data_IF_973571202813
#
_entry.id   IF_973571202813
#
_cell.length_a   1.000
_cell.length_b   1.000
_cell.length_c   1.000
_cell.angle_alpha   90.00
_cell.angle_beta   90.00
_cell.angle_gamma   90.00
#
_symmetry.space_group_name_H-M   'P 1'
#
loop_
_entity.id
_entity.type
_entity.pdbx_description
1 polymer ?
#
# COMPACT_ATOMS: atom_id res chain seq x y z
N UNK A 1 -15.27 61.14 8.72
CA UNK A 1 -14.36 60.38 10.10
C UNK A 1 -15.11 58.94 10.70
N UNK A 2 -15.04 58.00 10.38
CA UNK A 2 -15.64 56.79 11.04
C UNK A 2 -15.02 56.61 12.22
N UNK A 3 -15.69 55.99 13.25
CA UNK A 3 -15.59 55.87 14.72
C UNK A 3 -16.25 54.46 14.61
N UNK A 4 -15.54 52.98 14.48
CA UNK A 4 -15.62 51.80 14.63
C UNK A 4 -15.75 51.63 16.46
N UNK A 5 -16.85 51.12 16.69
CA UNK A 5 -16.42 50.41 18.00
C UNK A 5 -15.38 48.98 17.92
N UNK A 6 -14.69 48.81 19.02
CA UNK A 6 -13.85 47.37 18.88
C UNK A 6 -14.13 46.76 20.05
N UNK A 7 -14.67 45.72 19.46
CA UNK A 7 -15.12 44.29 19.70
C UNK A 7 -13.72 43.60 20.54
N UNK A 8 -13.12 43.50 21.52
CA UNK A 8 -12.64 42.62 22.23
C UNK A 8 -13.59 41.27 22.37
N UNK A 9 -13.01 39.95 22.17
CA UNK A 9 -13.91 38.83 22.24
C UNK A 9 -13.07 38.18 23.88
N UNK A 10 -13.43 37.12 24.21
CA UNK A 10 -12.98 36.81 25.82
C UNK A 10 -11.20 36.03 25.45
N UNK A 11 -10.82 36.40 26.58
CA UNK A 11 -9.48 35.65 26.72
C UNK A 11 -9.75 34.34 27.87
N UNK A 12 -9.02 33.20 27.43
CA UNK A 12 -9.07 32.07 28.13
C UNK A 12 -8.49 32.11 29.58
N UNK A 13 -9.04 31.65 30.52
CA UNK A 13 -8.18 30.68 31.42
C UNK A 13 -9.34 30.55 32.50
N UNK A 14 -9.42 29.02 32.47
CA UNK A 14 -9.29 28.72 34.12
C UNK A 14 -9.69 26.88 34.02
N UNK A 15 -8.72 26.25 34.52
CA UNK A 15 -8.81 24.96 35.18
C UNK A 15 -10.00 24.03 35.08
N UNK A 16 -9.57 23.02 34.05
CA UNK A 16 -10.31 21.55 34.32
C UNK A 16 -9.99 21.01 35.35
N UNK A 17 -10.94 20.95 36.13
CA UNK A 17 -10.54 19.43 37.84
C UNK A 17 -10.59 18.14 36.74
N UNK A 18 -9.66 17.27 37.04
CA UNK A 18 -9.40 16.47 36.90
C UNK A 18 -9.72 14.92 38.02
N UNK A 19 -11.38 15.23 38.43
CA UNK A 19 -11.61 14.13 39.19
C UNK A 19 -12.47 13.09 39.28
N UNK A 20 -11.87 11.77 38.77
CA UNK A 20 -12.81 10.54 39.42
C UNK A 20 -13.70 9.94 38.76
N UNK A 21 -13.50 9.62 37.52
CA UNK A 21 -14.57 8.37 36.99
C UNK A 21 -14.31 7.06 38.03
N UNK A 22 -15.52 6.43 38.60
CA UNK A 22 -15.39 5.40 39.61
C UNK A 22 -15.50 4.16 38.77
N UNK A 23 -14.23 3.77 38.79
CA UNK A 23 -13.90 2.91 38.39
C UNK A 23 -14.49 1.72 38.95
N UNK A 24 -15.72 0.91 37.86
CA UNK A 24 -16.95 -0.03 38.37
C UNK A 24 -15.93 -0.99 37.80
N UNK A 25 -15.24 -1.69 38.85
CA UNK A 25 -14.97 -3.55 38.80
C UNK A 25 -16.25 -3.84 38.04
N UNK A 26 -16.31 -4.88 37.11
CA UNK A 26 -17.33 -5.39 37.03
C UNK A 26 -17.49 -6.78 37.80
N UNK A 27 -18.36 -6.92 38.20
CA UNK A 27 -18.75 -8.08 39.09
C UNK A 27 -18.08 -9.16 38.40
N UNK A 28 -17.66 -9.90 39.20
CA UNK A 28 -16.82 -11.06 39.41
C UNK A 28 -18.14 -12.21 38.69
N UNK A 29 -18.24 -13.29 37.53
CA UNK A 29 -18.98 -14.00 37.32
C UNK A 29 -18.84 -14.98 38.54
N UNK A 30 -20.00 -15.72 39.10
CA UNK A 30 -19.87 -17.25 40.03
C UNK A 30 -19.42 -18.20 39.19
N UNK A 31 -18.15 -18.59 39.61
CA UNK A 31 -17.34 -19.74 39.33
C UNK A 31 -18.95 -20.48 38.73
N UNK A 32 -18.69 -21.50 37.39
CA UNK A 32 -19.35 -22.82 37.51
C UNK A 32 -19.06 -23.68 38.78
N UNK A 33 -19.96 -24.44 39.04
CA UNK A 33 -20.00 -25.19 40.13
C UNK A 33 -19.02 -26.41 39.75
N UNK A 34 -18.37 -26.91 40.36
CA UNK A 34 -17.47 -28.41 40.01
C UNK A 34 -19.03 -29.59 39.51
N UNK A 35 -18.52 -29.81 38.23
CA UNK A 35 -19.11 -30.84 37.11
C UNK A 35 -19.43 -32.18 38.35
N UNK A 36 -20.56 -31.98 38.80
CA UNK A 36 -20.53 -33.18 39.17
C UNK A 36 -20.85 -34.45 38.40
N UNK A 37 -20.35 -35.46 38.09
CA UNK A 37 -20.45 -36.57 36.60
C UNK A 37 -22.04 -37.39 37.12
N UNK A 38 -22.83 -36.09 36.78
CA UNK A 38 -23.65 -37.21 36.33
C UNK A 38 -24.09 -38.19 35.78
N UNK A 39 -24.86 -39.62 35.85
CA UNK A 39 -25.23 -40.72 35.47
C UNK A 39 -25.45 -40.14 34.10
N UNK A 40 -25.23 -41.00 33.02
CA UNK A 40 -25.81 -40.83 31.72
C UNK A 40 -27.39 -40.92 31.29
N UNK A 41 -28.43 -40.29 31.75
CA UNK A 41 -29.65 -40.35 31.34
C UNK A 41 -29.57 -39.98 29.75
N UNK A 42 -30.11 -40.56 28.58
CA UNK A 42 -30.19 -39.59 27.51
C UNK A 42 -30.92 -38.90 27.40
N UNK A 43 -31.24 -38.16 27.82
CA UNK A 43 -32.31 -36.89 27.78
C UNK A 43 -31.59 -36.36 26.33
N UNK A 44 -32.78 -36.63 25.22
CA UNK A 44 -32.96 -36.16 24.13
C UNK A 44 -33.18 -34.50 24.41
N UNK A 45 -32.86 -33.23 23.88
CA UNK A 45 -33.33 -32.06 24.18
C UNK A 45 -34.47 -31.60 24.11
N UNK A 46 -35.08 -31.26 24.54
CA UNK A 46 -36.56 -30.75 23.32
C UNK A 46 -35.94 -30.24 22.12
N UNK A 47 -36.36 -29.78 21.06
CA UNK A 47 -35.49 -28.54 20.02
C UNK A 47 -36.14 -27.30 20.38
N UNK A 48 -34.73 -26.84 20.85
CA UNK A 48 -34.98 -25.31 21.27
C UNK A 48 -34.96 -24.36 19.70
N UNK A 49 -35.63 -23.87 19.52
CA UNK A 49 -35.32 -22.98 17.81
C UNK A 49 -34.29 -22.57 18.01
N UNK A 50 -32.89 -23.24 17.25
CA UNK A 50 -32.11 -22.25 17.28
C UNK A 50 -32.08 -21.38 16.63
N UNK A 51 -31.84 -19.73 17.63
CA UNK A 51 -32.46 -18.54 16.81
C UNK A 51 -31.37 -18.08 15.41
N UNK A 52 -31.66 -18.81 14.47
CA UNK A 52 -31.93 -17.65 13.21
C UNK A 52 -31.14 -16.25 13.46
N UNK A 53 -30.38 -16.18 12.52
CA UNK A 53 -30.25 -14.63 12.71
C UNK A 53 -30.72 -13.78 12.42
N UNK A 54 -31.75 -13.19 12.76
CA UNK A 54 -32.93 -12.66 12.65
C UNK A 54 -32.53 -11.25 12.00
N UNK A 55 -33.23 -11.19 10.55
CA UNK A 55 -32.75 -10.24 9.73
C UNK A 55 -34.07 -9.22 10.24
N UNK A 56 -34.53 -9.03 11.46
CA UNK A 56 -35.16 -8.06 11.81
C UNK A 56 -34.68 -6.55 12.36
N UNK A 57 -33.73 -6.58 11.92
CA UNK A 57 -32.90 -5.37 11.84
C UNK A 57 -33.50 -4.43 10.73
N UNK A 58 -34.12 -3.16 11.48
CA UNK A 58 -35.03 -2.46 10.52
C UNK A 58 -33.95 -2.00 8.82
N UNK A 59 -35.00 -1.36 8.07
CA UNK A 59 -34.14 -1.40 6.78
C UNK A 59 -33.17 -0.02 6.83
N UNK A 60 -33.83 0.82 8.14
CA UNK A 60 -32.86 1.89 8.75
C UNK A 60 -31.69 1.55 9.14
N UNK A 61 -31.57 0.46 10.14
CA UNK A 61 -30.93 -0.67 10.92
C UNK A 61 -29.47 -0.73 9.99
N UNK A 62 -29.89 -1.30 9.15
CA UNK A 62 -29.34 -1.87 7.77
C UNK A 62 -28.16 -0.99 6.87
N UNK A 63 -29.25 0.25 6.81
CA UNK A 63 -28.80 0.95 5.79
C UNK A 63 -27.34 1.81 6.91
N UNK A 64 -28.20 2.26 8.33
CA UNK A 64 -26.64 2.58 9.06
C UNK A 64 -25.68 1.56 9.60
N UNK A 65 -25.75 0.33 9.37
CA UNK A 65 -24.51 -0.83 9.73
C UNK A 65 -23.95 -0.34 8.47
N UNK A 66 -24.51 -0.59 6.61
CA UNK A 66 -23.77 -0.26 5.91
C UNK A 66 -22.79 1.20 5.89
N UNK A 67 -23.43 2.33 6.06
CA UNK A 67 -22.85 3.30 6.01
C UNK A 67 -21.57 3.05 7.08
N UNK A 68 -21.83 2.58 8.37
CA UNK A 68 -20.72 2.77 9.51
C UNK A 68 -19.64 1.76 8.59
N UNK A 69 -19.85 0.44 7.81
CA UNK A 69 -19.19 -0.70 7.33
C UNK A 69 -18.21 0.20 6.29
N UNK A 70 -19.18 1.37 5.47
CA UNK A 70 -18.36 1.87 3.94
C UNK A 70 -17.43 3.34 5.06
N UNK A 71 -17.85 3.64 5.85
CA UNK A 71 -17.15 4.60 6.58
C UNK A 71 -15.76 4.22 7.13
N UNK A 72 -15.83 2.61 7.81
CA UNK A 72 -14.58 1.80 8.45
C UNK A 72 -13.89 1.65 7.42
N UNK A 73 -13.90 0.82 5.82
CA UNK A 73 -13.72 0.79 5.01
C UNK A 73 -12.58 1.84 4.44
N UNK A 74 -13.22 2.68 3.91
CA UNK A 74 -12.37 4.33 3.54
C UNK A 74 -11.34 4.84 4.61
N UNK A 75 -11.73 4.56 5.89
CA UNK A 75 -10.81 5.13 7.08
C UNK A 75 -9.51 4.09 6.94
N UNK A 76 -9.64 2.94 6.41
CA UNK A 76 -8.70 2.23 6.41
C UNK A 76 -7.47 2.01 5.32
N UNK A 77 -8.30 2.96 3.79
CA UNK A 77 -8.01 3.08 3.00
C UNK A 77 -7.19 4.38 2.60
N UNK A 78 -7.69 5.03 3.95
CA UNK A 78 -6.80 7.03 3.82
C UNK A 78 -5.32 6.70 4.99
N UNK A 79 -5.67 5.44 6.05
CA UNK A 79 -4.70 5.27 6.81
C UNK A 79 -3.77 4.30 5.82
N UNK A 80 -3.90 3.64 5.06
CA UNK A 80 -3.08 2.99 4.04
C UNK A 80 -2.22 3.84 3.50
N UNK A 81 -2.94 4.96 2.47
CA UNK A 81 -2.19 5.78 2.00
C UNK A 81 -1.27 6.38 2.65
N UNK A 82 -2.03 6.81 3.67
CA UNK A 82 -0.67 7.69 4.79
C UNK A 82 0.58 7.45 5.19
N UNK A 83 0.30 5.90 5.19
CA UNK A 83 1.58 5.43 5.38
C UNK A 83 1.96 5.22 4.13
N UNK A 84 2.34 5.19 3.30
CA UNK A 84 2.70 5.64 2.04
C UNK A 84 3.55 6.72 1.95
N UNK A 85 2.81 7.83 2.01
CA UNK A 85 3.10 8.55 2.23
C UNK A 85 4.18 8.90 3.24
N UNK A 86 4.35 8.53 4.74
CA UNK A 86 5.31 8.26 5.70
C UNK A 86 6.17 7.65 5.14
N UNK A 87 6.20 6.25 4.67
CA UNK A 87 7.33 5.59 4.29
C UNK A 87 8.22 6.25 2.94
N UNK A 88 7.80 7.45 2.12
CA UNK A 88 8.56 8.30 0.76
C UNK A 88 9.13 8.98 1.65
N UNK A 89 8.11 9.71 2.85
CA UNK A 89 9.35 10.95 3.72
C UNK A 89 10.62 10.61 4.24
N UNK A 90 10.29 9.46 4.93
CA UNK A 90 11.63 9.07 5.18
C UNK A 90 13.08 8.16 4.55
N UNK A 91 12.35 7.88 2.93
CA UNK A 91 13.35 7.58 2.16
C UNK A 91 13.93 9.34 1.52
N UNK A 92 12.99 10.07 1.67
CA UNK A 92 13.77 11.39 1.44
C UNK A 92 15.01 12.09 2.15
N UNK A 93 16.24 12.72 1.73
CA UNK A 93 17.02 13.25 3.40
C UNK A 93 16.50 14.30 3.48
N UNK A 94 16.15 15.19 2.91
CA UNK A 94 15.49 16.53 3.36
C UNK A 94 14.27 16.10 4.34
N UNK A 95 13.59 14.96 4.11
CA UNK A 95 12.29 15.03 4.71
C UNK A 95 12.45 14.40 6.28
N UNK A 96 13.59 13.36 6.06
CA UNK A 96 13.26 12.31 7.36
C UNK A 96 13.08 12.67 8.66
N UNK A 97 14.16 13.96 8.48
CA UNK A 97 14.02 14.32 10.14
C UNK A 97 13.26 15.40 10.43
N UNK A 98 11.97 16.14 9.62
CA UNK A 98 11.14 17.03 9.65
C UNK A 98 9.96 16.35 10.22
N UNK A 99 10.00 16.91 11.15
CA UNK A 99 8.21 16.64 11.88
C UNK A 99 7.31 17.47 11.09
N UNK A 100 6.44 16.86 10.98
CA UNK A 100 4.56 17.17 10.48
C UNK A 100 4.70 18.02 9.20
N UNK A 101 5.53 17.51 8.25
CA UNK A 101 5.34 18.00 6.80
C UNK A 101 4.52 17.70 6.36
N UNK A 102 4.30 18.93 5.59
CA UNK A 102 3.19 18.57 4.43
C UNK A 102 2.77 18.13 3.46
N UNK A 103 1.99 17.23 3.02
CA UNK A 103 1.90 16.08 2.42
C UNK A 103 2.49 16.28 0.59
N UNK A 104 1.75 17.74 0.22
CA UNK A 104 2.62 18.08 -0.88
C UNK A 104 3.88 18.24 -1.35
N UNK A 105 4.27 19.12 -0.06
CA UNK A 105 5.75 19.51 -0.32
C UNK A 105 6.62 17.64 -0.35
N UNK A 106 6.00 17.14 0.77
CA UNK A 106 6.55 15.34 0.57
C UNK A 106 6.75 14.91 -0.93
N UNK A 107 5.66 14.74 -1.16
CA UNK A 107 5.50 14.36 -2.76
C UNK A 107 6.37 15.14 -3.94
N UNK A 108 6.66 16.62 -3.73
CA UNK A 108 7.19 17.29 -4.45
C UNK A 108 8.85 17.13 -4.25
N UNK A 109 9.64 17.22 -2.84
CA UNK A 109 10.88 16.96 -2.31
C UNK A 109 10.94 15.45 -2.93
N UNK A 110 9.93 14.63 -3.01
CA UNK A 110 10.57 12.98 -3.82
C UNK A 110 10.81 13.09 -5.38
N UNK A 111 9.94 13.90 -6.16
CA UNK A 111 10.12 13.98 -7.54
C UNK A 111 11.19 14.67 -7.42
N UNK A 112 11.54 16.41 -7.09
CA UNK A 112 12.74 16.38 -7.22
C UNK A 112 14.11 15.86 -6.66
N UNK A 113 14.16 14.92 -5.24
CA UNK A 113 15.07 13.40 -5.24
C UNK A 113 15.89 12.73 -6.02
N UNK A 114 14.49 12.38 -6.94
CA UNK A 114 14.10 11.33 -7.61
C UNK A 114 15.29 12.17 -9.24
N UNK A 115 14.95 13.19 -9.53
CA UNK A 115 15.13 14.00 -10.76
C UNK A 115 17.05 13.90 -10.64
N UNK A 116 17.54 14.57 -9.18
CA UNK A 116 18.37 14.52 -8.55
C UNK A 116 19.27 13.15 -9.02
N UNK A 117 18.60 11.96 -8.18
CA UNK A 117 19.64 11.01 -8.18
C UNK A 117 19.60 10.19 -10.35
N UNK A 118 18.63 10.80 -10.81
CA UNK A 118 18.74 10.32 -12.13
C UNK A 118 19.96 10.91 -12.72
N UNK A 119 20.20 12.30 -12.21
CA UNK A 119 21.48 13.05 -13.17
C UNK A 119 22.49 12.74 -12.40
N UNK A 120 22.59 11.77 -11.17
CA UNK A 120 23.89 12.12 -10.88
C UNK A 120 24.41 10.19 -11.48
N UNK A 121 23.33 9.54 -11.66
CA UNK A 121 23.29 8.07 -12.35
C UNK A 121 24.02 8.91 -13.91
N UNK A 122 23.48 9.37 -14.43
CA UNK A 122 23.85 9.64 -15.77
C UNK A 122 25.43 10.73 -15.73
N UNK A 123 26.08 11.03 -14.77
CA UNK A 123 27.19 11.62 -14.87
C UNK A 123 28.03 10.43 -14.43
N UNK A 124 27.77 9.73 -13.15
CA UNK A 124 28.80 8.80 -13.16
C UNK A 124 28.76 7.95 -14.40
N UNK A 125 27.80 7.65 -15.27
CA UNK A 125 27.99 6.99 -16.02
C UNK A 125 28.91 7.55 -18.00
N UNK A 126 28.89 8.62 -17.79
CA UNK A 126 29.67 9.75 -18.63
C UNK A 126 30.98 9.86 -18.14
N UNK A 127 31.28 9.79 -16.87
CA UNK A 127 32.81 9.86 -16.73
C UNK A 127 33.89 8.39 -16.39
N UNK A 128 32.87 7.05 -16.10
CA UNK A 128 33.02 5.94 -16.61
C UNK A 128 33.39 5.51 -17.89
N UNK A 129 32.41 6.23 -19.00
CA UNK A 129 32.43 6.41 -19.91
C UNK A 129 33.82 6.44 -20.50
N UNK A 130 34.49 7.55 -19.89
CA UNK A 130 35.83 8.45 -20.27
C UNK A 130 37.37 8.03 -19.68
N UNK A 131 36.35 7.44 -18.35
CA UNK A 131 37.53 6.37 -17.81
C UNK A 131 37.93 5.22 -18.43
N UNK A 132 37.16 4.20 -19.37
CA UNK A 132 37.15 3.12 -19.96
C UNK A 132 37.64 3.22 -21.60
N UNK A 133 37.24 4.19 -21.83
CA UNK A 133 37.83 4.78 -23.50
C UNK A 133 39.83 4.61 -23.52
N UNK A 134 40.27 3.91 -22.73
CA UNK A 134 41.88 3.81 -22.92
C UNK A 134 42.53 2.63 -23.18
N UNK A 135 41.42 1.52 -22.89
CA UNK A 135 41.85 0.01 -23.02
C UNK A 135 41.53 -0.81 -24.00
N UNK A 136 41.58 -0.78 -25.13
CA UNK A 136 41.57 -1.61 -26.50
C UNK A 136 41.88 -2.78 -25.96
N UNK A 137 41.48 -3.94 -25.13
CA UNK A 137 41.19 -5.39 -25.30
C UNK A 137 40.20 -5.88 -26.22
N UNK A 138 40.83 -5.78 -27.29
CA UNK A 138 40.33 -7.13 -28.39
C UNK A 138 40.11 -8.23 -27.95
N UNK A 139 39.45 -8.75 -26.97
CA UNK A 139 38.81 -9.78 -26.65
C UNK A 139 38.59 -10.63 -28.25
N UNK A 140 39.52 -11.42 -28.64
CA UNK A 140 39.04 -12.15 -29.36
C UNK A 140 38.18 -13.82 -29.21
N UNK A 141 37.24 -13.42 -29.27
CA UNK A 141 36.21 -14.46 -28.91
C UNK A 141 36.78 -15.75 -29.36
N UNK A 142 37.31 -16.35 -27.94
CA UNK A 142 38.13 -17.82 -27.92
C UNK A 142 36.68 -18.89 -28.36
N UNK A 143 37.77 -19.23 -29.23
CA UNK A 143 36.97 -20.87 -30.30
C UNK A 143 35.92 -21.48 -28.88
N UNK A 144 34.79 -21.68 -29.40
CA UNK A 144 34.09 -22.68 -27.59
C UNK A 144 34.92 -23.80 -27.29
N UNK A 145 35.11 -23.90 -26.23
CA UNK A 145 35.61 -24.68 -25.18
C UNK A 145 35.03 -25.98 -24.81
N UNK A 146 33.47 -26.20 -25.64
CA UNK A 146 32.76 -27.18 -25.40
C UNK A 146 32.72 -28.12 -26.35
N UNK A 147 32.76 -29.60 -26.07
CA UNK A 147 32.90 -30.13 -27.28
C UNK A 147 31.48 -30.25 -28.36
N UNK A 148 31.82 -30.71 -29.11
CA UNK A 148 30.40 -30.51 -30.77
C UNK A 148 29.14 -31.19 -30.16
N UNK A 149 29.17 -32.04 -28.65
CA UNK A 149 28.02 -32.62 -28.64
C UNK A 149 27.23 -32.03 -27.74
N UNK A 150 27.51 -31.65 -26.87
CA UNK A 150 26.74 -30.88 -25.85
C UNK A 150 25.99 -29.38 -26.20
N UNK A 151 26.40 -28.63 -27.34
CA UNK A 151 25.73 -27.58 -28.16
C UNK A 151 24.35 -28.14 -28.17
N UNK A 152 23.51 -28.73 -28.57
CA UNK A 152 22.12 -28.66 -28.77
C UNK A 152 21.26 -28.68 -27.46
N UNK A 153 21.86 -29.15 -26.32
CA UNK A 153 21.47 -28.90 -25.25
C UNK A 153 21.27 -27.32 -24.77
N UNK A 154 22.11 -26.95 -24.81
CA UNK A 154 23.00 -25.45 -23.97
C UNK A 154 21.55 -24.33 -23.97
N UNK A 155 20.97 -24.35 -25.47
CA UNK A 155 20.14 -23.32 -25.52
C UNK A 155 18.98 -23.01 -24.97
N UNK A 156 18.41 -23.74 -23.83
CA UNK A 156 17.75 -23.38 -22.85
C UNK A 156 17.92 -22.23 -21.43
N UNK A 157 19.13 -22.51 -21.28
CA UNK A 157 19.49 -21.58 -20.19
C UNK A 157 20.50 -20.58 -20.79
N UNK A 158 20.22 -19.64 -21.70
CA UNK A 158 21.33 -18.74 -21.93
C UNK A 158 20.22 -17.19 -22.09
N UNK A 159 19.93 -17.21 -21.32
CA UNK A 159 18.71 -16.04 -21.13
C UNK A 159 19.61 -14.53 -21.73
N UNK A 160 20.06 -14.02 -22.33
CA UNK A 160 20.44 -12.73 -23.06
C UNK A 160 20.85 -12.39 -24.20
N UNK A 161 19.87 -12.46 -25.08
CA UNK A 161 20.00 -10.04 -25.75
C UNK A 161 18.62 -10.22 -27.05
N UNK A 162 18.61 -8.90 -26.53
CA UNK A 162 18.05 -7.93 -27.55
C UNK A 162 18.38 -7.87 -29.04
N UNK A 163 17.56 -8.28 -29.73
CA UNK A 163 17.59 -7.85 -30.85
C UNK A 163 17.09 -6.94 -31.33
N UNK A 164 17.58 -5.98 -31.98
CA UNK A 164 16.84 -4.78 -32.29
C UNK A 164 17.00 -4.71 -33.85
N UNK A 165 16.13 -5.37 -34.54
CA UNK A 165 16.25 -4.63 -36.36
C UNK A 165 14.52 -4.09 -36.76
N UNK A 166 15.07 -2.80 -37.72
CA UNK A 166 13.99 -2.11 -37.71
C UNK A 166 12.62 -2.01 -38.81
N UNK A 167 11.58 -1.97 -38.81
CA UNK A 167 10.14 -1.88 -39.74
C UNK A 167 10.24 -1.96 -41.01
N UNK A 168 9.56 -2.70 -41.55
CA UNK A 168 9.37 -1.94 -42.84
C UNK A 168 7.69 -1.85 -43.12
N UNK A 169 7.82 -0.79 -43.59
CA UNK A 169 6.47 -0.13 -44.73
C UNK A 169 5.45 -1.07 -45.32
N UNK A 170 3.90 -0.56 -44.76
CA UNK A 170 3.09 -0.07 -45.52
C UNK A 170 1.79 -1.27 -45.55
N UNK A 171 0.41 -1.34 -45.79
CA UNK A 171 -0.55 -2.39 -45.68
C UNK A 171 -0.94 -3.40 -46.40
N UNK A 172 -1.77 -4.44 -46.82
CA UNK A 172 -2.34 -4.55 -47.83
C UNK A 172 -4.25 -4.14 -47.22
N UNK A 173 -4.38 -4.01 -48.58
CA UNK A 173 -5.64 -3.58 -49.01
C UNK A 173 -6.48 -4.75 -48.73
N UNK A 174 -8.38 -4.25 -48.88
CA UNK A 174 -8.98 -5.29 -48.85
C UNK A 174 -9.44 -6.47 -48.56
N UNK A 175 -10.89 -6.36 -47.99
CA UNK A 175 -11.94 -6.68 -48.74
C UNK A 175 -13.04 -6.29 -47.66
N UNK A 176 -14.35 -5.84 -48.01
CA UNK A 176 -15.87 -5.49 -47.44
C UNK A 176 -16.54 -7.02 -47.55
N UNK A 177 -17.29 -7.49 -47.40
CA UNK A 177 -18.18 -7.95 -47.28
C UNK A 177 -19.72 -7.05 -46.81
N UNK A 178 -19.83 -7.03 -48.06
CA UNK A 178 -21.54 -6.71 -48.28
C UNK A 178 -22.34 -7.86 -48.29
N UNK A 179 -23.63 -7.90 -47.88
CA UNK A 179 -24.44 -8.74 -48.60
C UNK A 179 -25.26 -9.69 -47.71
N UNK A 180 -26.13 -10.25 -46.98
CA UNK A 180 -27.30 -10.41 -46.69
C UNK A 180 -28.77 -10.18 -45.96
#
# INVERSE_FOLDING_TARGET
MSSSPKRKSPTSSMSEPASKRPHISPPLAPLPPPLMQYPSVVYYPPYYPIPSPTPASSADERERARKVSHSAIERRRRERINDKIHQLKQLIPYCAEQENLHKMSILQSAIDYIAYLKDVVKSIDDDDALLHGADHVKIKVAKSMLPKEVEPFTTQFSVKQVNTIKPPLTPPQESKPTNK
#
